data_IF_931586732137
#
_entry.id   IF_931586732137
#
_cell.length_a   1.000
_cell.length_b   1.000
_cell.length_c   1.000
_cell.angle_alpha   90.00
_cell.angle_beta   90.00
_cell.angle_gamma   90.00
#
_symmetry.space_group_name_H-M   'P 1'
#
loop_
_entity.id
_entity.type
_entity.pdbx_description
1 polymer ?
#
# COMPACT_ATOMS: atom_id res chain seq x y z
N UNK A 1 -11.05 -4.14 -15.81
CA UNK A 1 -10.48 -5.38 -14.69
C UNK A 1 -9.74 -4.56 -13.85
N UNK A 2 -10.16 -5.22 -12.22
CA UNK A 2 -9.37 -4.61 -11.11
C UNK A 2 -8.07 -5.38 -11.18
N UNK A 3 -6.66 -5.12 -11.24
CA UNK A 3 -5.49 -5.71 -11.14
C UNK A 3 -5.36 -6.28 -10.01
N UNK A 4 -4.63 -7.99 -9.86
CA UNK A 4 -4.57 -8.06 -8.99
C UNK A 4 -3.65 -7.34 -8.01
N UNK A 5 -3.60 -7.24 -6.58
CA UNK A 5 -3.04 -6.46 -6.25
C UNK A 5 -1.06 -6.44 -5.90
N UNK A 6 -0.84 -7.91 -6.46
CA UNK A 6 0.93 -8.10 -6.43
C UNK A 6 1.27 -7.13 -7.96
N UNK A 7 0.62 -6.97 -9.03
CA UNK A 7 0.72 -6.29 -9.80
C UNK A 7 1.07 -4.61 -9.75
N UNK A 8 0.52 -4.12 -8.33
CA UNK A 8 0.73 -2.97 -8.03
C UNK A 8 2.00 -2.81 -7.13
N UNK A 9 2.63 -3.48 -6.73
CA UNK A 9 3.80 -3.60 -5.89
C UNK A 9 4.91 -2.86 -6.74
N UNK A 10 5.57 -1.63 -5.68
CA UNK A 10 6.59 -0.83 -6.80
C UNK A 10 7.64 -2.31 -7.01
N UNK A 11 8.29 -2.26 -7.89
CA UNK A 11 9.97 -2.97 -8.54
C UNK A 11 9.24 -4.00 -9.31
N UNK A 12 8.09 -4.18 -9.17
CA UNK A 12 7.89 -6.06 -9.66
C UNK A 12 8.34 -6.43 -10.71
N UNK A 13 9.91 -7.03 -11.10
CA UNK A 13 10.32 -7.84 -11.71
C UNK A 13 9.97 -9.37 -11.75
N UNK A 14 9.80 -10.39 -12.15
CA UNK A 14 9.35 -11.40 -12.64
C UNK A 14 10.78 -12.19 -11.63
N UNK A 15 10.61 -12.97 -10.54
CA UNK A 15 12.08 -13.70 -10.21
C UNK A 15 12.52 -12.55 -8.71
N UNK A 16 12.07 -11.55 -8.63
CA UNK A 16 13.07 -10.28 -7.35
C UNK A 16 12.03 -11.29 -6.25
N UNK A 17 13.02 -11.02 -4.91
CA UNK A 17 12.38 -11.39 -3.54
C UNK A 17 11.63 -10.37 -3.10
N UNK A 18 10.37 -10.63 -2.16
CA UNK A 18 9.56 -9.72 -2.33
C UNK A 18 9.70 -8.35 -1.53
N UNK A 19 9.16 -7.28 -2.67
CA UNK A 19 9.85 -6.17 -2.75
C UNK A 19 8.72 -5.28 -1.90
N UNK A 20 8.73 -4.35 -0.61
CA UNK A 20 7.96 -3.93 0.04
C UNK A 20 6.60 -3.32 -0.86
N UNK A 21 5.58 -3.89 -0.58
CA UNK A 21 4.32 -3.15 -1.77
C UNK A 21 4.12 -1.84 -1.57
N UNK A 22 4.62 -1.02 -1.06
CA UNK A 22 3.91 0.13 -0.69
C UNK A 22 5.53 1.04 -1.52
N UNK A 23 4.37 2.48 -1.78
CA UNK A 23 5.03 3.76 -1.46
C UNK A 23 4.73 4.29 -1.06
N UNK A 24 6.60 4.23 -0.23
CA UNK A 24 6.99 5.10 1.13
C UNK A 24 7.10 6.54 1.00
N UNK A 25 7.80 7.14 -0.30
CA UNK A 25 7.65 8.43 -0.31
C UNK A 25 7.40 9.33 -1.56
N UNK A 26 7.32 10.57 -1.50
CA UNK A 26 7.45 11.13 -2.52
C UNK A 26 8.42 11.25 -3.59
N UNK A 27 9.68 10.81 -2.89
CA UNK A 27 10.69 11.05 -4.58
C UNK A 27 10.03 9.60 -5.35
N UNK A 28 10.00 8.62 -4.49
CA UNK A 28 9.91 6.98 -4.90
C UNK A 28 8.64 7.39 -5.72
N UNK A 29 7.61 7.74 -5.71
CA UNK A 29 5.96 8.42 -5.98
C UNK A 29 6.33 8.76 -7.48
N UNK A 30 7.12 10.19 -7.48
CA UNK A 30 7.49 10.60 -8.46
C UNK A 30 8.24 9.78 -9.63
N UNK A 31 9.37 8.96 -9.20
CA UNK A 31 9.60 7.71 -9.75
C UNK A 31 8.88 7.15 -10.60
N UNK A 32 7.66 6.26 -9.70
CA UNK A 32 6.62 5.36 -10.62
C UNK A 32 6.09 6.46 -11.99
N UNK A 33 5.75 7.47 -11.42
CA UNK A 33 4.76 8.43 -11.98
C UNK A 33 5.66 9.27 -13.48
N UNK A 34 7.22 9.43 -13.39
CA UNK A 34 8.09 9.56 -14.87
C UNK A 34 7.99 8.27 -15.44
N UNK A 35 8.44 6.73 -15.01
CA UNK A 35 8.62 5.75 -15.80
C UNK A 35 7.03 5.55 -16.18
N UNK A 36 5.68 5.68 -15.63
CA UNK A 36 4.65 5.03 -16.32
C UNK A 36 4.51 5.49 -17.92
N UNK A 37 4.07 4.54 -18.35
CA UNK A 37 3.73 4.37 -19.51
C UNK A 37 2.08 4.88 -19.97
N UNK A 38 1.48 4.77 -18.95
CA UNK A 38 0.08 4.84 -18.76
C UNK A 38 -0.80 5.56 -17.24
N UNK A 39 -1.85 4.85 -16.93
CA UNK A 39 -2.47 5.16 -15.67
C UNK A 39 -1.27 5.07 -14.00
N UNK A 40 -0.86 5.62 -13.12
CA UNK A 40 -0.44 5.80 -12.46
C UNK A 40 -0.74 5.14 -10.93
N UNK A 41 -0.13 4.16 -10.49
CA UNK A 41 -0.51 3.28 -9.40
C UNK A 41 0.57 3.23 -8.21
N UNK A 42 -0.57 4.30 -7.32
CA UNK A 42 0.69 4.31 -5.99
C UNK A 42 -0.16 3.98 -4.63
N UNK A 43 -0.03 2.56 -4.52
CA UNK A 43 -0.43 2.00 -2.93
C UNK A 43 0.31 2.58 -1.99
N UNK A 44 -0.62 3.53 -0.93
CA UNK A 44 0.69 4.15 -0.34
C UNK A 44 0.66 3.26 1.09
N UNK A 45 1.86 3.27 1.30
CA UNK A 45 2.73 2.89 2.91
C UNK A 45 1.61 3.02 3.73
N UNK A 46 1.31 2.10 4.54
CA UNK A 46 0.20 2.41 5.65
C UNK A 46 0.59 3.52 6.87
N UNK A 47 1.95 2.98 7.33
CA UNK A 47 2.60 4.60 8.07
C UNK A 47 3.24 4.97 7.54
N UNK A 48 3.78 6.19 7.56
CA UNK A 48 5.43 7.09 7.04
C UNK A 48 5.69 7.40 8.11
N UNK A 49 7.23 7.81 8.23
CA UNK A 49 7.57 8.89 9.48
C UNK A 49 7.09 10.03 9.46
N UNK A 50 7.06 10.56 8.45
CA UNK A 50 6.82 12.17 8.32
C UNK A 50 5.59 12.63 7.35
N UNK A 51 4.14 11.38 8.01
CA UNK A 51 2.74 11.18 6.93
C UNK A 51 2.57 12.77 6.32
N UNK A 52 2.20 13.84 7.17
CA UNK A 52 1.48 14.98 6.84
C UNK A 52 2.46 15.40 5.31
N UNK A 53 4.05 15.22 5.19
CA UNK A 53 5.17 15.86 4.44
C UNK A 53 5.15 14.66 2.93
N UNK A 54 4.89 13.83 3.63
CA UNK A 54 4.34 12.91 2.83
C UNK A 54 3.26 12.96 1.61
N UNK A 55 1.94 13.09 2.36
CA UNK A 55 0.86 13.17 1.78
C UNK A 55 0.77 14.68 1.05
N UNK A 56 1.00 15.55 1.27
CA UNK A 56 1.21 17.12 0.65
C UNK A 56 2.00 16.95 -0.65
N UNK A 57 3.55 15.96 -0.37
CA UNK A 57 3.90 15.82 -1.89
C UNK A 57 3.01 15.29 -2.75
N UNK A 58 2.96 14.29 -2.39
CA UNK A 58 1.82 13.65 -3.28
C UNK A 58 0.88 14.32 -3.87
N UNK A 59 -0.21 15.08 -2.99
CA UNK A 59 -0.94 15.59 -3.51
C UNK A 59 -0.77 17.00 -4.32
N UNK A 60 0.80 16.99 -4.25
CA UNK A 60 1.23 18.10 -5.41
C UNK A 60 1.87 17.50 -6.36
N UNK A 61 2.52 16.59 -6.41
CA UNK A 61 2.67 15.50 -7.32
C UNK A 61 1.62 15.44 -8.50
N UNK A 62 0.29 15.08 -8.02
CA UNK A 62 -0.93 14.58 -8.41
C UNK A 62 -1.43 15.75 -9.50
N UNK A 63 -1.64 16.89 -8.66
CA UNK A 63 -1.57 18.51 -9.12
C UNK A 63 -0.59 18.96 -10.95
N UNK A 64 0.64 18.48 -10.22
CA UNK A 64 1.53 18.98 -10.80
C UNK A 64 1.45 18.36 -12.83
N UNK A 65 0.55 17.12 -12.72
CA UNK A 65 0.44 16.39 -13.63
C UNK A 65 -0.66 16.10 -13.88
N UNK A 66 -1.63 17.20 -14.31
CA UNK A 66 -3.11 16.77 -14.77
C UNK A 66 -3.40 15.80 -16.08
N UNK A 67 -2.70 15.40 -16.79
CA UNK A 67 -2.42 15.16 -17.76
C UNK A 67 -2.80 13.38 -17.71
N UNK A 68 -1.81 13.23 -16.39
CA UNK A 68 -1.89 11.65 -15.69
C UNK A 68 -2.64 11.57 -15.26
N UNK A 69 -3.23 10.08 -15.02
CA UNK A 69 -4.39 9.65 -13.65
C UNK A 69 -3.40 9.15 -12.93
N UNK A 70 -4.07 9.16 -11.60
CA UNK A 70 -3.25 8.73 -10.68
C UNK A 70 -4.61 7.76 -9.71
N UNK A 71 -4.37 6.79 -9.42
CA UNK A 71 -4.75 5.83 -9.08
C UNK A 71 -4.00 5.12 -7.39
N UNK A 72 -4.55 6.22 -6.34
CA UNK A 72 -4.20 6.35 -5.13
C UNK A 72 -4.77 5.17 -4.31
N UNK A 73 -3.67 4.30 -3.50
CA UNK A 73 -4.33 3.19 -2.82
C UNK A 73 -3.86 3.18 -1.37
N UNK A 74 -5.05 3.38 -0.63
CA UNK A 74 -5.49 3.72 0.82
C UNK A 74 -5.47 2.76 1.83
N UNK A 75 -4.28 2.01 2.68
CA UNK A 75 -4.12 1.49 3.09
C UNK A 75 -4.06 1.98 5.10
N UNK A 76 -4.59 2.98 5.46
CA UNK A 76 -4.56 3.73 6.75
C UNK A 76 -6.21 4.78 6.47
N UNK A 77 -6.70 5.06 7.93
CA UNK A 77 -7.42 5.68 7.58
C UNK A 77 -6.97 7.59 7.70
N UNK A 78 -6.01 7.89 7.86
CA UNK A 78 -5.63 9.00 7.59
C UNK A 78 -5.50 10.07 6.54
N UNK A 79 -5.35 8.58 5.37
CA UNK A 79 -5.00 9.11 4.42
C UNK A 79 -6.17 9.10 3.51
N UNK A 80 -7.49 9.42 4.11
CA UNK A 80 -8.42 10.31 4.11
C UNK A 80 -8.63 11.63 3.77
N UNK A 81 -7.84 12.35 4.22
CA UNK A 81 -7.12 13.73 5.06
C UNK A 81 -6.46 13.98 3.22
N UNK A 82 -5.54 12.94 2.23
CA UNK A 82 -5.31 13.29 1.31
C UNK A 82 -6.33 13.34 0.10
N UNK A 83 -7.37 12.19 0.40
CA UNK A 83 -8.40 11.73 -0.45
C UNK A 83 -9.09 13.32 -0.38
N UNK A 84 -9.34 13.47 0.55
CA UNK A 84 -10.32 15.45 0.79
C UNK A 84 -9.58 15.89 -0.37
N UNK A 85 -8.12 16.29 -0.10
CA UNK A 85 -7.51 17.82 -0.45
C UNK A 85 -7.35 17.45 -1.73
N UNK A 86 -7.51 16.09 -2.58
CA UNK A 86 -7.77 15.83 -4.32
C UNK A 86 -9.06 15.85 -4.54
N UNK A 87 -10.21 16.23 -4.19
CA UNK A 87 -11.15 16.06 -4.37
C UNK A 87 -11.63 16.82 -5.57
N UNK A 88 -11.14 17.85 -5.64
CA UNK A 88 -11.22 18.76 -6.65
C UNK A 88 -10.28 18.18 -8.01
N UNK A 89 -8.92 17.58 -7.75
CA UNK A 89 -8.20 17.21 -8.96
C UNK A 89 -9.30 16.02 -9.83
N UNK A 90 -9.15 16.39 -10.80
CA UNK A 90 -10.36 15.31 -11.73
C UNK A 90 -9.43 13.88 -12.23
N UNK A 91 -7.95 14.09 -12.27
CA UNK A 91 -6.93 12.94 -12.63
C UNK A 91 -7.14 12.11 -11.39
N UNK A 92 -7.28 12.14 -9.78
CA UNK A 92 -6.73 11.92 -8.63
C UNK A 92 -8.15 10.71 -8.58
N UNK A 93 -7.85 9.54 -9.02
CA UNK A 93 -9.19 8.08 -7.90
C UNK A 93 -8.19 7.15 -7.24
N UNK A 94 -8.72 6.71 -6.05
CA UNK A 94 -8.70 6.35 -5.35
C UNK A 94 -9.03 4.41 -4.87
N UNK A 95 -8.65 3.32 -4.45
CA UNK A 95 -9.18 2.58 -3.92
C UNK A 95 -8.73 1.98 -2.53
N UNK A 96 -9.49 1.24 -2.10
CA UNK A 96 -9.31 1.02 -0.53
C UNK A 96 -8.84 -0.10 -0.79
N UNK A 97 -7.39 -0.06 -0.34
CA UNK A 97 -6.36 -1.43 -0.32
C UNK A 97 -6.17 -2.31 0.86
N UNK A 98 -5.80 -3.69 1.19
CA UNK A 98 -5.98 -4.37 1.72
C UNK A 98 -5.83 -3.69 3.65
N UNK A 99 -5.02 -3.51 3.90
CA UNK A 99 -4.66 -2.99 4.96
C UNK A 99 -6.01 -1.69 5.42
N UNK A 100 -7.03 -1.41 4.81
CA UNK A 100 -8.03 -0.58 5.33
C UNK A 100 -9.18 -1.48 5.66
N UNK A 101 -8.96 -2.95 5.85
CA UNK A 101 -10.09 -4.09 6.22
C UNK A 101 -11.68 -3.64 5.63
N UNK A 102 -11.66 -4.21 4.43
CA UNK A 102 -13.49 -3.80 3.58
C UNK A 102 -13.61 -5.14 3.99
N UNK A 103 -14.03 -5.49 4.99
CA UNK A 103 -14.82 -7.10 5.58
C UNK A 103 -16.52 -6.79 4.91
N UNK A 104 -17.32 -5.75 5.14
CA UNK A 104 -18.68 -5.83 4.83
C UNK A 104 -18.71 -4.76 3.65
N UNK A 105 -20.01 -4.10 4.11
CA UNK A 105 -21.19 -3.24 3.48
C UNK A 105 -20.57 -1.82 4.19
N UNK A 106 -21.02 -1.81 5.48
CA UNK A 106 -20.61 -0.66 6.33
C UNK A 106 -19.63 -0.18 6.38
N UNK A 107 -18.00 -0.90 6.49
CA UNK A 107 -16.93 -0.42 5.73
C UNK A 107 -16.64 0.04 4.61
N UNK A 108 -17.19 -0.68 3.40
CA UNK A 108 -17.28 -0.15 1.97
C UNK A 108 -18.12 0.99 2.05
N UNK A 109 -19.20 1.15 2.53
CA UNK A 109 -20.24 2.90 2.50
C UNK A 109 -19.52 3.64 3.12
N UNK A 110 -18.92 3.41 4.38
CA UNK A 110 -18.32 4.40 4.67
C UNK A 110 -17.20 5.49 3.68
N UNK A 111 -16.52 4.20 2.90
CA UNK A 111 -15.27 4.59 2.04
C UNK A 111 -16.28 5.60 0.76
N UNK A 112 -17.24 4.70 0.44
CA UNK A 112 -17.97 5.39 -0.48
C UNK A 112 -18.18 6.69 -0.74
N UNK A 113 -18.95 7.03 0.61
CA UNK A 113 -19.29 8.50 1.17
C UNK A 113 -18.21 9.19 1.23
N UNK A 114 -16.85 8.84 1.87
CA UNK A 114 -15.71 9.54 2.33
C UNK A 114 -14.39 9.98 1.04
N UNK A 115 -14.46 8.84 0.27
CA UNK A 115 -13.71 9.09 -0.77
C UNK A 115 -14.13 9.63 -2.13
N UNK A 116 -13.33 10.30 -2.65
CA UNK A 116 -13.99 10.92 -3.72
C UNK A 116 -13.27 9.83 -4.84
N UNK A 117 -14.53 9.75 -6.02
CA UNK A 117 -13.68 8.96 -7.18
C UNK A 117 -13.00 7.47 -6.80
N UNK A 118 -13.57 7.41 -5.55
CA UNK A 118 -13.38 5.62 -5.25
C UNK A 118 -13.42 4.53 -6.31
N UNK A 119 -12.56 4.12 -7.21
CA UNK A 119 -12.82 3.34 -8.00
C UNK A 119 -13.15 2.12 -7.88
N UNK A 120 -12.40 1.38 -6.65
CA UNK A 120 -12.86 -0.07 -6.30
C UNK A 120 -12.02 -0.14 -4.97
N UNK A 121 -12.32 -1.39 -4.24
CA UNK A 121 -11.69 -1.78 -2.71
C UNK A 121 -11.27 -3.22 -2.85
N UNK A 122 -10.22 -3.73 -2.47
CA UNK A 122 -9.81 -4.85 -1.61
C UNK A 122 -10.74 -5.42 -0.65
N UNK A 123 -11.37 -6.72 -1.14
CA UNK A 123 -11.93 -7.39 0.20
C UNK A 123 -10.95 -7.70 1.43
N UNK A 124 -11.10 -7.32 2.38
CA UNK A 124 -10.34 -8.56 3.61
C UNK A 124 -9.96 -9.08 3.53
N UNK A 125 -8.63 -9.57 3.49
CA UNK A 125 -7.81 -10.55 2.64
C UNK A 125 -8.26 -11.64 3.69
N UNK A 126 -8.19 -11.96 4.89
CA UNK A 126 -8.68 -12.71 5.95
C UNK A 126 -9.79 -13.64 5.59
N UNK A 127 -10.27 -12.77 5.08
CA UNK A 127 -11.94 -13.28 4.53
C UNK A 127 -12.49 -14.22 3.64
N UNK A 128 -11.16 -14.66 3.18
CA UNK A 128 -11.16 -15.57 2.09
C UNK A 128 -12.19 -15.14 0.87
N UNK A 129 -12.31 -16.49 0.14
CA UNK A 129 -13.47 -16.39 -0.86
C UNK A 129 -14.96 -16.15 -0.50
N UNK A 130 -15.32 -16.49 0.41
CA UNK A 130 -16.37 -16.95 1.57
C UNK A 130 -16.78 -14.81 1.97
N UNK A 131 -15.82 -14.37 2.27
CA UNK A 131 -15.76 -13.28 2.57
C UNK A 131 -15.87 -12.31 1.63
N UNK A 132 -15.38 -12.46 0.47
CA UNK A 132 -15.73 -12.11 -0.57
C UNK A 132 -16.58 -12.25 -1.41
N UNK A 133 -17.30 -13.21 -1.46
CA UNK A 133 -18.85 -13.50 -2.40
C UNK A 133 -19.74 -12.53 -1.02
N UNK A 134 -19.74 -12.87 0.10
CA UNK A 134 -20.28 -11.87 1.19
C UNK A 134 -20.27 -10.17 0.92
N UNK A 135 -18.86 -9.76 0.64
CA UNK A 135 -19.35 -8.45 0.39
C UNK A 135 -19.21 -8.11 -1.24
N UNK A 136 -19.37 -8.63 -1.68
CA UNK A 136 -19.94 -8.53 -3.63
C UNK A 136 -21.27 -8.58 -3.49
N UNK A 137 -21.94 -9.17 -2.95
CA UNK A 137 -23.64 -9.30 -2.48
C UNK A 137 -24.14 -8.38 -1.66
N UNK A 138 -23.28 -7.62 -0.87
CA UNK A 138 -23.94 -6.67 -0.07
C UNK A 138 -23.80 -5.48 -0.52
N UNK A 139 -22.85 -5.48 -1.30
CA UNK A 139 -22.32 -4.13 -2.79
C UNK A 139 -23.24 -3.66 -3.62
N UNK A 140 -23.69 -2.44 -3.96
CA UNK A 140 -24.50 -1.62 -4.96
C UNK A 140 -23.43 -2.49 -6.52
N UNK A 141 -23.92 -2.29 -7.49
CA UNK A 141 -23.26 -2.69 -8.82
C UNK A 141 -21.94 -1.55 -8.79
N UNK A 142 -22.36 -0.02 -8.48
CA UNK A 142 -21.13 0.99 -8.42
C UNK A 142 -20.23 0.67 -8.15
N UNK A 143 -20.02 -0.04 -6.70
CA UNK A 143 -18.38 -0.04 -5.89
C UNK A 143 -18.03 -1.23 -6.09
N UNK A 144 -16.74 -1.60 -7.13
CA UNK A 144 -16.57 -2.92 -7.60
C UNK A 144 -15.83 -3.40 -6.22
N UNK A 145 -15.46 -4.84 -5.70
CA UNK A 145 -14.81 -5.39 -4.99
C UNK A 145 -13.97 -6.55 -5.60
N UNK A 146 -12.81 -6.72 -5.33
CA UNK A 146 -11.79 -7.27 -5.70
C UNK A 146 -10.79 -8.24 -4.67
N UNK A 147 -10.57 -9.68 -4.62
CA UNK A 147 -9.56 -9.92 -3.75
C UNK A 147 -8.20 -9.47 -4.08
N UNK A 148 -7.09 -10.00 -2.96
CA UNK A 148 -5.71 -9.64 -3.39
C UNK A 148 -4.88 -10.03 -4.13
N UNK A 149 -5.68 -11.68 -4.87
CA UNK A 149 -5.07 -12.56 -5.28
C UNK A 149 -4.09 -13.46 -4.53
N UNK A 150 -4.60 -14.91 -5.16
CA UNK A 150 -3.57 -15.69 -4.17
C UNK A 150 -1.97 -15.36 -4.45
N UNK A 151 -1.31 -15.09 -5.36
CA UNK A 151 0.30 -14.82 -5.42
C UNK A 151 0.55 -13.14 -4.76
N UNK A 152 -0.62 -12.66 -4.28
CA UNK A 152 0.21 -11.94 -3.28
C UNK A 152 0.40 -11.93 -1.71
N UNK A 153 1.91 -11.50 -1.52
CA UNK A 153 2.72 -12.05 -0.12
C UNK A 153 2.57 -10.76 0.52
N UNK A 154 1.10 -10.78 1.60
CA UNK A 154 1.57 -9.53 2.47
C UNK A 154 2.46 -9.42 3.50
N UNK A 155 2.96 -8.25 4.13
CA UNK A 155 3.90 -8.08 5.30
C UNK A 155 2.90 -8.60 6.47
N UNK A 156 3.49 -9.66 7.50
CA UNK A 156 2.66 -10.13 8.28
C UNK A 156 2.49 -9.35 9.33
N UNK A 157 3.51 -8.14 9.37
CA UNK A 157 3.70 -6.91 10.41
C UNK A 157 4.25 -5.90 9.53
N UNK A 158 4.33 -4.50 10.14
CA UNK A 158 5.19 -3.29 10.08
C UNK A 158 5.30 -2.64 11.60
N UNK A 159 5.89 -1.79 11.76
CA UNK A 159 6.48 -0.71 12.71
C UNK A 159 7.43 -0.16 12.27
N UNK A 160 7.08 1.41 12.74
CA UNK A 160 7.74 2.56 12.91
C UNK A 160 8.99 2.00 13.74
N UNK A 161 9.04 1.36 14.49
CA UNK A 161 10.29 0.70 15.46
C UNK A 161 11.07 -0.15 14.31
N UNK A 162 12.75 1.05 14.31
CA UNK A 162 13.35 0.31 13.33
C UNK A 162 14.17 -1.02 13.77
N UNK A 163 14.02 -1.87 13.56
CA UNK A 163 14.78 -3.09 13.52
C UNK A 163 16.36 -3.09 13.67
N UNK A 164 16.85 -2.34 13.23
CA UNK A 164 18.42 -2.36 12.82
C UNK A 164 18.71 -1.62 14.50
N UNK A 165 18.04 -0.51 14.93
CA UNK A 165 18.20 0.84 15.84
C UNK A 165 17.59 -0.36 17.22
N UNK A 166 17.19 -1.07 17.52
CA UNK A 166 16.27 -1.30 18.21
C UNK A 166 16.88 -3.03 18.46
N UNK A 167 17.54 -3.94 17.45
CA UNK A 167 18.62 -4.89 18.01
C UNK A 167 20.21 -4.59 17.73
N UNK A 168 20.19 -3.30 18.01
CA UNK A 168 22.00 -2.77 18.40
C UNK A 168 22.80 -3.60 17.28
N UNK A 169 22.18 -3.91 16.24
CA UNK A 169 23.54 -4.03 15.29
C UNK A 169 24.91 -3.14 14.58
N UNK A 170 25.26 -3.02 15.58
CA UNK A 170 26.30 -2.21 15.75
C UNK A 170 26.28 -0.51 15.73
N UNK A 171 25.05 -0.06 14.27
CA UNK A 171 24.96 0.84 13.82
C UNK A 171 24.06 1.96 14.69
N UNK A 172 24.84 3.31 14.67
CA UNK A 172 24.28 4.39 15.11
C UNK A 172 23.29 4.91 13.78
N UNK A 173 22.67 5.93 14.09
CA UNK A 173 21.59 6.05 12.93
C UNK A 173 22.41 7.68 12.13
N UNK A 174 23.71 7.58 12.76
CA UNK A 174 24.11 8.92 11.91
C UNK A 174 25.08 8.15 10.66
N UNK A 175 25.46 7.17 10.55
CA UNK A 175 25.80 6.14 9.54
C UNK A 175 24.69 5.22 8.73
N UNK A 176 23.61 4.88 9.21
CA UNK A 176 22.87 4.42 8.98
C UNK A 176 22.32 4.13 7.57
N UNK A 177 22.22 3.42 6.71
CA UNK A 177 22.01 3.23 5.17
C UNK A 177 20.20 3.36 5.10
N UNK A 178 19.59 3.34 6.51
CA UNK A 178 18.07 3.39 6.32
C UNK A 178 17.60 1.94 5.69
N UNK A 179 17.82 1.01 4.87
CA UNK A 179 17.78 0.47 3.93
C UNK A 179 18.26 -0.81 4.10
N UNK A 180 17.35 -2.29 4.92
CA UNK A 180 18.02 -3.24 5.31
C UNK A 180 17.13 -4.64 4.85
N UNK A 181 17.86 -5.78 4.74
CA UNK A 181 17.42 -6.81 4.96
C UNK A 181 17.93 -7.97 5.41
N UNK A 182 17.17 -8.77 6.87
CA UNK A 182 17.90 -9.57 7.11
C UNK A 182 16.68 -10.97 7.04
N UNK A 183 17.65 -12.47 7.45
CA UNK A 183 16.45 -13.55 7.53
C UNK A 183 16.49 -13.85 8.71
N UNK A 184 15.72 -14.20 9.26
CA UNK A 184 15.06 -14.69 10.53
C UNK A 184 14.81 -16.35 10.47
N UNK A 185 14.69 -17.03 11.86
CA UNK A 185 14.09 -18.30 11.77
C UNK A 185 14.06 -18.63 13.06
N UNK A 186 12.62 -18.76 13.14
CA UNK A 186 12.00 -19.65 14.39
C UNK A 186 11.17 -21.03 14.06
N UNK A 187 12.08 -21.89 14.69
CA UNK A 187 11.73 -23.43 14.91
C UNK A 187 12.10 -23.31 12.48
N UNK A 188 11.20 -24.56 12.32
CA UNK A 188 10.96 -25.18 10.92
C UNK A 188 10.56 -23.52 9.87
N UNK A 189 10.21 -22.11 10.50
CA UNK A 189 9.94 -21.14 9.69
C UNK A 189 10.82 -20.73 9.03
N UNK A 190 11.02 -19.96 7.93
CA UNK A 190 12.00 -18.51 7.63
C UNK A 190 11.22 -17.46 7.44
N UNK A 191 11.32 -16.23 7.71
CA UNK A 191 11.13 -14.77 7.58
C UNK A 191 12.26 -14.23 7.17
N UNK A 192 11.74 -13.10 6.08
CA UNK A 192 12.20 -12.04 5.93
C UNK A 192 11.79 -10.88 6.99
N UNK A 193 12.64 -9.78 6.99
CA UNK A 193 13.05 -8.84 7.48
C UNK A 193 13.67 -7.69 6.59
N UNK A 194 12.70 -6.68 6.32
CA UNK A 194 12.84 -5.32 5.41
C UNK A 194 13.22 -4.35 6.11
N UNK A 195 13.84 -3.71 6.30
CA UNK A 195 13.61 -2.22 6.43
C UNK A 195 13.79 -1.05 5.23
N UNK A 196 12.98 -0.85 5.14
CA UNK A 196 13.09 0.68 4.50
C UNK A 196 12.49 1.98 5.13
N UNK A 197 13.34 2.98 4.56
CA UNK A 197 13.67 4.58 5.10
C UNK A 197 12.91 4.33 7.21
N UNK A 198 13.69 3.26 7.55
CA UNK A 198 13.36 2.51 9.11
C UNK A 198 12.01 2.17 9.55
N UNK A 199 11.49 2.11 8.40
CA UNK A 199 9.92 0.92 8.89
C UNK A 199 10.69 -0.36 8.77
N UNK A 200 9.90 -1.21 9.43
CA UNK A 200 10.21 -2.37 9.59
C UNK A 200 9.06 -3.33 8.98
N UNK A 201 9.55 -3.91 8.14
CA UNK A 201 8.52 -5.08 7.50
C UNK A 201 9.17 -6.51 7.63
N UNK A 202 8.09 -7.28 8.19
CA UNK A 202 8.54 -8.91 8.10
C UNK A 202 7.74 -9.78 7.36
N UNK A 203 8.14 -10.53 6.67
CA UNK A 203 7.33 -11.24 5.80
C UNK A 203 7.53 -12.51 5.83
N UNK A 204 6.30 -13.47 5.88
CA UNK A 204 6.61 -15.22 5.30
C UNK A 204 7.76 -15.24 4.43
N UNK A 205 8.95 -16.39 4.44
CA UNK A 205 9.65 -16.15 3.41
C UNK A 205 8.84 -17.97 2.80
N UNK A 206 8.57 -17.44 1.45
CA UNK A 206 7.70 -18.57 0.82
C UNK A 206 8.74 -19.67 0.36
N UNK A 207 7.97 -20.92 0.41
CA UNK A 207 9.55 -21.96 0.59
C UNK A 207 9.12 -22.06 -1.16
#
# INVERSE_FOLDING_TARGET
MIPPRQRLSPGHAEGAVAEIPFVGSVAEARRIADSADGDVWLPLEPVCLEPDACLAGIAELVRSRPERRFFIGLNNLHHLALARALADAANAFFFADFLLYVANRHSARFLAMEVPRLAFVYSWIEGGEAGHQALVSALDATLPAARVGDGFSPPLFYSLGCFVRHNRLGKGCDTCMKNYAFELRNGPETFDVRVKDCVTYLFRRRR
#
